data_IF_574547693757
#
_entry.id   IF_574547693757
#
_cell.length_a   1.000
_cell.length_b   1.000
_cell.length_c   1.000
_cell.angle_alpha   90.00
_cell.angle_beta   90.00
_cell.angle_gamma   90.00
#
_symmetry.space_group_name_H-M   'P 1'
#
loop_
_entity.id
_entity.type
_entity.pdbx_description
1 polymer ?
#
# COMPACT_ATOMS: atom_id res chain seq x y z
N UNK A 1 10.45 -25.68 6.83
CA UNK A 1 9.43 -26.03 6.03
C UNK A 1 8.70 -24.98 6.78
N UNK A 2 8.78 -25.47 8.23
CA UNK A 2 7.59 -24.70 9.35
C UNK A 2 8.36 -23.16 9.59
N UNK A 3 9.90 -23.28 9.56
CA UNK A 3 10.38 -21.87 9.80
C UNK A 3 10.30 -20.70 9.03
N UNK A 4 10.16 -20.92 7.47
CA UNK A 4 10.22 -20.12 6.53
C UNK A 4 8.65 -19.46 6.14
N UNK A 5 8.14 -20.28 6.60
CA UNK A 5 6.11 -19.84 6.66
C UNK A 5 6.09 -18.96 7.82
N UNK A 6 7.00 -19.95 9.36
CA UNK A 6 6.16 -18.78 10.72
C UNK A 6 7.06 -17.20 10.56
N UNK A 7 8.71 -17.32 9.63
CA UNK A 7 8.99 -16.11 9.80
C UNK A 7 7.77 -15.04 8.71
N UNK A 8 7.77 -15.71 7.49
CA UNK A 8 7.12 -14.70 6.99
C UNK A 8 5.52 -14.40 7.18
N UNK A 9 5.25 -15.40 8.20
CA UNK A 9 3.59 -15.34 8.95
C UNK A 9 3.91 -13.94 10.11
N UNK A 10 5.49 -14.13 10.98
CA UNK A 10 5.59 -13.27 11.61
C UNK A 10 5.53 -12.09 11.26
N UNK A 11 6.75 -11.97 10.05
CA UNK A 11 6.27 -10.41 9.79
C UNK A 11 5.30 -9.64 9.14
N UNK A 12 4.34 -10.45 8.59
CA UNK A 12 3.22 -10.38 8.28
C UNK A 12 2.38 -9.99 9.80
N UNK A 13 2.26 -10.78 10.62
CA UNK A 13 1.69 -10.67 11.76
C UNK A 13 1.90 -8.98 12.33
N UNK A 14 3.64 -8.90 12.72
CA UNK A 14 4.49 -7.85 13.34
C UNK A 14 3.95 -5.89 12.59
N UNK A 15 3.65 -6.68 11.16
CA UNK A 15 3.14 -5.35 10.61
C UNK A 15 1.77 -5.21 10.77
N UNK A 16 0.52 -6.52 11.33
CA UNK A 16 -0.91 -6.22 11.26
C UNK A 16 -0.94 -6.25 12.68
N UNK A 17 -0.24 -6.13 13.33
CA UNK A 17 -0.78 -5.84 15.07
C UNK A 17 -0.47 -4.73 15.38
N UNK A 18 0.62 -3.83 15.21
CA UNK A 18 0.24 -1.93 15.38
C UNK A 18 -0.71 -1.80 14.29
N UNK A 19 -1.17 -2.06 13.61
CA UNK A 19 -1.67 -1.34 12.71
C UNK A 19 -3.13 -1.37 12.78
N UNK A 20 -3.73 -2.64 13.05
CA UNK A 20 -5.07 -2.90 14.12
C UNK A 20 -5.40 -2.70 15.37
N UNK A 21 -4.23 -2.25 16.26
CA UNK A 21 -4.30 -1.61 17.41
C UNK A 21 -4.64 -0.40 17.17
N UNK A 22 -3.80 0.17 16.60
CA UNK A 22 -4.07 1.60 16.25
C UNK A 22 -5.06 2.14 15.60
N UNK A 23 -5.69 1.29 14.21
CA UNK A 23 -7.22 1.41 14.67
C UNK A 23 -8.16 1.20 15.17
N UNK A 24 -8.48 -0.01 16.45
CA UNK A 24 -9.14 0.04 16.99
C UNK A 24 -9.29 1.37 17.89
N UNK A 25 -7.98 1.55 18.65
CA UNK A 25 -7.82 2.33 19.66
C UNK A 25 -8.66 3.98 18.57
N UNK A 26 -7.67 4.04 18.07
CA UNK A 26 -8.79 5.20 17.06
C UNK A 26 -9.92 5.43 16.99
N UNK A 27 -10.75 3.79 16.83
CA UNK A 27 -12.26 3.67 16.83
C UNK A 27 -13.18 4.33 18.20
N UNK A 28 -11.67 3.71 19.27
CA UNK A 28 -12.72 3.41 20.78
C UNK A 28 -12.55 4.93 21.38
N UNK A 29 -11.47 5.50 20.90
CA UNK A 29 -11.47 7.03 21.42
C UNK A 29 -11.74 7.99 20.76
N UNK A 30 -12.20 7.75 19.06
CA UNK A 30 -12.37 9.18 18.51
C UNK A 30 -13.56 9.10 17.70
N UNK A 31 -14.09 7.79 18.12
CA UNK A 31 -15.72 7.41 17.41
C UNK A 31 -17.12 8.66 17.72
N UNK A 32 -17.44 9.18 16.61
CA UNK A 32 -18.40 10.19 16.31
C UNK A 32 -17.83 11.59 16.77
N UNK A 33 -16.04 11.84 16.83
CA UNK A 33 -16.08 13.22 17.05
C UNK A 33 -15.55 13.60 15.45
N UNK A 34 -15.94 14.95 15.47
CA UNK A 34 -15.33 15.50 14.44
C UNK A 34 -13.99 16.52 14.64
N UNK A 35 -12.67 16.43 13.64
CA UNK A 35 -11.52 17.16 13.92
C UNK A 35 -11.50 17.83 13.22
N UNK A 36 -11.53 18.28 12.37
CA UNK A 36 -11.11 19.40 11.45
C UNK A 36 -12.03 19.98 10.15
N UNK A 37 -12.14 21.00 9.54
CA UNK A 37 -12.58 21.62 8.82
C UNK A 37 -12.08 22.03 7.94
N UNK A 38 -11.98 21.20 6.72
CA UNK A 38 -11.08 21.09 5.07
C UNK A 38 -11.30 22.80 4.88
N UNK A 39 -10.24 23.49 4.16
CA UNK A 39 -10.40 24.53 3.61
C UNK A 39 -11.10 24.95 2.14
N UNK A 40 -11.10 23.59 1.81
CA UNK A 40 -11.85 23.20 0.11
C UNK A 40 -12.79 22.32 -0.15
N UNK A 41 -14.08 22.73 -0.87
CA UNK A 41 -14.96 22.18 -1.21
C UNK A 41 -14.97 21.20 -1.69
N UNK A 42 -15.42 19.82 -1.31
CA UNK A 42 -15.38 18.46 -1.10
C UNK A 42 -17.28 17.80 -2.29
N UNK A 43 -17.12 16.98 -2.59
CA UNK A 43 -18.21 16.34 -3.33
C UNK A 43 -18.70 15.33 -2.08
N UNK A 44 -20.28 14.86 -2.26
CA UNK A 44 -20.71 14.59 -1.40
C UNK A 44 -20.97 12.78 -1.76
N UNK A 45 -20.09 11.97 -2.41
CA UNK A 45 -19.71 11.21 -3.03
C UNK A 45 -18.10 11.13 -1.72
N UNK A 46 -17.86 11.57 -1.24
CA UNK A 46 -16.66 11.97 0.04
C UNK A 46 -17.66 11.12 1.50
N UNK A 47 -18.20 11.63 1.76
CA UNK A 47 -19.42 11.91 2.64
C UNK A 47 -19.56 10.44 3.87
N UNK A 48 -19.66 9.46 2.97
CA UNK A 48 -19.61 8.81 3.81
C UNK A 48 -18.25 7.88 3.90
N UNK A 49 -17.37 8.16 3.22
CA UNK A 49 -16.24 8.43 3.89
C UNK A 49 -15.39 9.05 4.58
N UNK A 50 -15.75 10.50 4.91
CA UNK A 50 -14.78 10.82 5.53
C UNK A 50 -15.77 11.49 7.20
N UNK A 51 -16.89 11.07 7.00
CA UNK A 51 -18.37 10.91 8.12
C UNK A 51 -18.14 9.51 9.02
N UNK A 52 -17.44 8.62 8.24
CA UNK A 52 -17.88 7.30 8.92
C UNK A 52 -17.30 7.78 10.45
N UNK A 53 -18.62 6.97 11.41
CA UNK A 53 -18.80 6.67 12.23
C UNK A 53 -19.51 8.18 13.41
N UNK A 54 -19.88 9.06 12.13
CA UNK A 54 -19.88 10.53 13.13
C UNK A 54 -21.65 10.35 12.82
N UNK A 55 -22.78 10.35 12.80
CA UNK A 55 -24.07 10.04 12.49
C UNK A 55 -24.94 11.26 12.76
N UNK A 56 -24.72 12.10 11.90
CA UNK A 56 -25.05 13.82 11.62
C UNK A 56 -25.25 14.05 10.06
N UNK A 57 -26.66 13.37 9.93
CA UNK A 57 -26.66 13.96 8.74
C UNK A 57 -26.88 15.19 7.56
N UNK A 58 -27.36 16.11 8.70
CA UNK A 58 -27.08 17.54 8.12
C UNK A 58 -25.87 18.22 8.16
N UNK A 59 -24.79 17.60 8.71
CA UNK A 59 -23.16 17.88 8.67
C UNK A 59 -22.79 18.20 7.04
N UNK A 60 -22.41 19.95 7.04
CA UNK A 60 -21.23 19.79 5.71
C UNK A 60 -20.30 18.90 5.67
N UNK A 61 -19.85 18.51 4.30
CA UNK A 61 -18.76 17.38 3.79
C UNK A 61 -17.60 18.00 4.20
N UNK A 62 -17.24 19.20 4.73
CA UNK A 62 -15.75 19.59 5.19
C UNK A 62 -15.69 19.10 6.51
N UNK A 63 -16.16 19.08 6.86
CA UNK A 63 -16.31 18.47 8.31
C UNK A 63 -15.59 16.83 8.32
N UNK A 64 -14.18 16.45 8.81
CA UNK A 64 -13.87 15.44 9.03
C UNK A 64 -13.52 14.55 10.30
N UNK A 65 -14.48 12.96 10.40
CA UNK A 65 -14.14 12.35 11.45
C UNK A 65 -12.36 12.18 11.90
N UNK A 66 -12.16 11.67 13.02
CA UNK A 66 -10.82 11.17 13.31
C UNK A 66 -10.47 10.23 12.63
N UNK A 67 -11.12 8.74 12.51
CA UNK A 67 -10.85 7.96 11.31
C UNK A 67 -10.56 7.96 9.74
N UNK A 68 -11.06 9.38 9.30
CA UNK A 68 -11.04 9.82 7.90
C UNK A 68 -9.75 10.76 8.07
N UNK A 69 -9.04 11.67 9.13
CA UNK A 69 -8.13 11.82 9.12
C UNK A 69 -6.80 10.70 8.96
N UNK A 70 -7.18 10.06 9.91
CA UNK A 70 -6.13 8.93 10.13
C UNK A 70 -5.39 8.46 8.54
N UNK A 71 -6.30 8.55 7.95
CA UNK A 71 -6.56 7.57 6.66
C UNK A 71 -5.96 8.75 5.42
N UNK A 72 -6.19 9.94 5.74
CA UNK A 72 -5.23 11.37 4.69
C UNK A 72 -4.16 11.10 5.10
N UNK A 73 -3.48 10.89 6.66
CA UNK A 73 -2.10 11.17 7.11
C UNK A 73 -1.45 9.75 6.56
N UNK A 74 -2.30 8.49 6.41
CA UNK A 74 -1.40 7.40 6.04
C UNK A 74 -1.35 7.71 4.68
N UNK A 75 -1.97 7.96 3.51
CA UNK A 75 -1.57 8.62 2.19
C UNK A 75 -0.82 9.56 1.92
N UNK A 76 -0.67 10.84 2.67
CA UNK A 76 -0.13 11.88 2.72
C UNK A 76 1.50 11.82 3.44
N UNK A 77 1.91 10.95 4.24
CA UNK A 77 2.99 10.73 4.81
C UNK A 77 4.11 10.12 3.82
N UNK A 78 3.85 9.74 2.83
CA UNK A 78 4.66 8.91 1.82
C UNK A 78 5.78 10.16 1.90
N UNK A 79 5.64 11.47 0.59
CA UNK A 79 6.69 11.88 1.07
C UNK A 79 7.68 12.37 2.28
N UNK A 80 6.84 12.42 3.25
CA UNK A 80 7.45 13.12 4.18
C UNK A 80 8.74 11.60 4.63
N UNK A 81 8.24 10.48 4.40
CA UNK A 81 9.04 9.43 4.65
C UNK A 81 10.30 9.24 3.93
N UNK A 82 10.03 9.68 2.69
CA UNK A 82 10.90 9.97 1.64
C UNK A 82 11.87 10.73 1.98
N UNK A 83 11.63 12.02 2.65
CA UNK A 83 12.49 12.92 2.60
C UNK A 83 13.21 12.86 4.27
N UNK A 84 13.16 11.81 5.03
CA UNK A 84 13.58 11.52 6.33
C UNK A 84 14.20 10.49 6.29
N UNK A 85 13.78 9.23 5.86
CA UNK A 85 15.03 8.33 5.45
C UNK A 85 16.14 8.84 4.49
N UNK A 86 16.12 9.82 3.85
CA UNK A 86 17.37 10.33 2.83
C UNK A 86 17.70 9.07 1.98
N UNK A 87 16.51 8.28 1.42
CA UNK A 87 17.06 6.65 0.27
C UNK A 87 15.41 6.49 -0.15
N UNK A 88 15.11 7.00 -1.12
CA UNK A 88 13.46 6.85 -2.01
C UNK A 88 13.49 5.17 -1.87
N UNK A 89 14.12 4.15 -1.65
CA UNK A 89 13.85 2.38 -1.71
C UNK A 89 13.56 2.41 -0.52
N UNK A 90 13.97 2.17 0.90
CA UNK A 90 13.78 2.07 1.96
C UNK A 90 12.08 2.69 1.97
N UNK A 91 11.72 4.08 2.02
CA UNK A 91 10.96 4.92 2.02
C UNK A 91 9.39 4.04 1.35
N UNK A 92 9.22 3.32 -0.28
CA UNK A 92 9.38 2.92 -1.10
C UNK A 92 8.73 1.77 -0.60
N UNK A 93 9.95 1.00 0.27
CA UNK A 93 9.22 -0.24 1.10
C UNK A 93 8.53 -0.48 2.37
N UNK A 94 8.76 0.85 3.08
CA UNK A 94 7.82 0.77 4.00
C UNK A 94 6.34 1.26 3.65
N UNK A 95 6.28 2.41 2.40
CA UNK A 95 4.81 2.34 1.98
C UNK A 95 4.07 1.31 1.40
N UNK A 96 5.28 0.27 0.63
CA UNK A 96 4.31 -0.85 0.06
C UNK A 96 4.40 -1.80 1.09
N UNK A 97 4.46 -1.92 2.41
CA UNK A 97 4.06 -2.81 3.37
C UNK A 97 2.95 -2.13 3.55
N UNK A 98 2.62 -1.00 4.13
CA UNK A 98 1.52 -0.42 4.38
C UNK A 98 0.33 -0.34 3.27
N UNK A 99 0.58 -0.26 1.94
CA UNK A 99 -0.47 -0.34 0.88
C UNK A 99 -0.62 -2.06 0.78
N UNK A 100 0.21 -3.03 0.62
CA UNK A 100 -0.55 -4.27 0.54
C UNK A 100 -1.03 -4.56 2.34
N UNK A 101 -1.04 -3.80 2.87
CA UNK A 101 -2.19 -3.85 4.19
C UNK A 101 -3.44 -2.90 4.15
N UNK A 102 -4.43 -2.47 2.91
CA UNK A 102 -4.96 -1.66 2.55
C UNK A 102 -6.03 -2.80 1.91
N UNK A 103 -4.94 -3.65 1.08
CA UNK A 103 -5.75 -5.03 0.42
C UNK A 103 -6.50 -5.91 1.08
N UNK A 104 -6.30 -6.03 2.58
CA UNK A 104 -6.87 -6.94 3.65
C UNK A 104 -8.08 -7.47 3.19
N UNK A 105 -8.86 -7.02 2.28
CA UNK A 105 -10.03 -7.54 2.07
C UNK A 105 -9.88 -9.45 0.98
N UNK A 106 -8.68 -9.68 0.64
CA UNK A 106 -8.68 -11.02 0.07
C UNK A 106 -7.15 -11.93 0.92
N UNK A 107 -7.85 -13.10 1.88
CA UNK A 107 -6.81 -13.97 1.80
C UNK A 107 -6.46 -14.80 0.84
N UNK A 108 -5.02 -14.16 0.14
CA UNK A 108 -4.51 -15.33 -0.77
C UNK A 108 -2.70 -14.57 -1.36
N UNK A 109 -2.13 -14.22 -0.77
CA UNK A 109 -0.93 -14.36 -1.31
C UNK A 109 -1.12 -14.98 -2.60
N UNK A 110 -0.44 -15.20 -3.54
CA UNK A 110 -0.69 -16.11 -4.72
C UNK A 110 0.28 -17.36 -4.25
N UNK A 111 -0.32 -18.45 -4.47
CA UNK A 111 0.26 -19.71 -3.88
C UNK A 111 1.26 -19.92 -4.50
N UNK A 112 1.79 -20.41 -4.02
CA UNK A 112 3.39 -20.45 -5.11
C UNK A 112 3.55 -21.70 -6.43
N UNK A 113 2.81 -21.86 -6.53
CA UNK A 113 2.49 -23.05 -7.30
C UNK A 113 2.02 -22.70 -8.59
N UNK A 114 1.07 -21.30 -8.47
CA UNK A 114 0.25 -20.47 -9.09
C UNK A 114 1.39 -19.33 -9.73
N UNK A 115 2.12 -18.61 -8.72
CA UNK A 115 3.39 -18.31 -9.24
C UNK A 115 4.51 -18.88 -10.29
N UNK A 116 4.37 -20.11 -9.97
CA UNK A 116 5.26 -20.90 -10.54
C UNK A 116 4.66 -20.93 -12.09
N UNK A 117 3.65 -21.61 -12.29
CA UNK A 117 3.09 -22.18 -13.49
C UNK A 117 3.16 -20.39 -14.88
N UNK A 118 2.44 -19.44 -13.82
CA UNK A 118 2.23 -17.63 -14.37
C UNK A 118 3.58 -18.01 -15.01
N UNK A 119 5.00 -18.00 -13.85
CA UNK A 119 6.08 -17.85 -15.28
C UNK A 119 6.87 -18.77 -15.88
N UNK A 120 6.35 -19.85 -15.77
CA UNK A 120 6.43 -20.84 -16.92
C UNK A 120 5.69 -20.84 -18.33
N UNK A 121 4.49 -20.05 -18.00
CA UNK A 121 3.56 -19.88 -19.15
C UNK A 121 4.29 -18.51 -19.76
N UNK A 122 4.85 -17.76 -18.97
CA UNK A 122 4.98 -16.58 -19.30
C UNK A 122 6.60 -16.87 -20.36
N UNK A 123 7.70 -17.41 -19.31
CA UNK A 123 8.64 -17.61 -20.27
C UNK A 123 8.62 -18.51 -21.80
N UNK A 124 7.49 -19.39 -21.91
CA UNK A 124 7.37 -19.61 -23.11
C UNK A 124 7.17 -18.63 -24.50
N UNK A 125 6.77 -17.64 -23.95
CA UNK A 125 6.09 -16.62 -25.12
C UNK A 125 7.31 -15.44 -25.32
N UNK A 126 8.51 -15.82 -24.42
CA UNK A 126 9.85 -14.90 -24.42
C UNK A 126 10.48 -15.45 -25.43
N UNK A 127 10.93 -14.55 -27.12
CA UNK A 127 11.77 -14.58 -27.84
C UNK A 127 12.69 -14.71 -27.73
N UNK A 128 13.59 -15.91 -27.75
CA UNK A 128 15.41 -15.67 -27.52
C UNK A 128 15.99 -14.47 -28.44
N UNK A 129 16.48 -13.62 -27.41
CA UNK A 129 17.23 -12.61 -27.55
C UNK A 129 19.03 -13.12 -27.48
N UNK A 130 19.78 -13.22 -28.77
CA UNK A 130 21.06 -13.88 -28.50
C UNK A 130 21.94 -12.47 -28.58
N UNK A 131 22.56 -11.55 -27.56
CA UNK A 131 23.43 -10.74 -27.78
C UNK A 131 24.92 -11.29 -27.79
N UNK A 132 24.52 -12.43 -28.69
CA UNK A 132 26.29 -13.09 -29.02
C UNK A 132 25.87 -12.67 -30.60
N UNK A 133 24.81 -12.93 -31.14
CA UNK A 133 24.57 -12.54 -32.87
C UNK A 133 24.67 -11.10 -33.20
N UNK A 134 26.08 -11.04 -33.94
CA UNK A 134 26.31 -9.75 -34.53
C UNK A 134 27.15 -8.78 -33.72
N UNK A 135 28.11 -9.32 -32.59
CA UNK A 135 28.88 -8.43 -31.75
C UNK A 135 29.77 -7.95 -32.43
N UNK A 136 30.57 -8.94 -33.65
CA UNK A 136 31.47 -8.14 -34.55
C UNK A 136 30.97 -6.83 -35.05
N UNK A 137 30.34 -7.08 -35.67
CA UNK A 137 29.94 -5.71 -36.55
C UNK A 137 29.07 -4.87 -35.36
N UNK A 138 28.63 -4.66 -34.17
CA UNK A 138 28.30 -3.70 -32.91
C UNK A 138 29.82 -3.34 -32.59
N UNK A 139 30.56 -3.68 -32.66
CA UNK A 139 32.14 -3.50 -32.03
C UNK A 139 32.93 -3.02 -33.37
N UNK A 140 32.91 -3.18 -34.41
CA UNK A 140 33.23 -2.81 -35.40
C UNK A 140 32.38 -1.55 -36.27
N UNK A 141 31.24 -0.99 -35.64
CA UNK A 141 30.48 0.11 -35.94
C UNK A 141 30.61 1.25 -34.36
N UNK A 142 31.23 0.75 -33.40
CA UNK A 142 31.59 1.48 -32.50
C UNK A 142 33.18 2.43 -32.72
N UNK A 143 33.98 1.75 -32.90
CA UNK A 143 34.93 2.37 -33.54
C UNK A 143 35.62 2.37 -34.91
#
# INVERSE_FOLDING_TARGET
MNDAMMNMGKGNLMNFVPQTLIMAWVNYFFAGSVVMKLPFPLTEGFKSMLQNGVNTPDLSVRYVSAISWYFVNLLGLRPVYALLMNDPASAQELVNQQQQQFNFGGPGGPKPHQVFQAESESIQILEHESVFSGVVERVLNLY
#
